data_IF_724081475811
#
_entry.id   IF_724081475811
#
_cell.length_a   1.000
_cell.length_b   1.000
_cell.length_c   1.000
_cell.angle_alpha   90.00
_cell.angle_beta   90.00
_cell.angle_gamma   90.00
#
_symmetry.space_group_name_H-M   'P 1'
#
loop_
_entity.id
_entity.type
_entity.pdbx_description
1 polymer ?
#
# COMPACT_ATOMS: atom_id res chain seq x y z
N UNK A 1 -68.68 -3.23 11.07
CA UNK A 1 -67.71 -2.79 11.93
C UNK A 1 -67.40 -3.51 12.78
N UNK A 2 -66.26 -3.61 12.95
CA UNK A 2 -64.81 -2.65 13.09
C UNK A 2 -63.51 -3.75 12.86
N UNK A 3 -63.16 -4.25 11.37
CA UNK A 3 -61.96 -5.01 11.67
C UNK A 3 -60.54 -4.60 12.04
N UNK A 4 -60.21 -5.47 13.77
CA UNK A 4 -59.07 -5.18 14.06
C UNK A 4 -57.87 -5.75 13.67
N UNK A 5 -57.37 -4.63 12.68
CA UNK A 5 -55.78 -4.89 12.46
C UNK A 5 -54.77 -4.71 13.49
N UNK A 6 -54.47 -5.57 14.10
CA UNK A 6 -53.00 -5.49 15.28
C UNK A 6 -51.67 -5.26 14.34
N UNK A 7 -51.58 -4.29 14.13
CA UNK A 7 -50.07 -3.94 13.47
C UNK A 7 -48.92 -5.10 14.21
N UNK A 8 -48.15 -5.85 13.23
CA UNK A 8 -47.59 -6.34 14.10
C UNK A 8 -46.13 -5.63 13.55
N UNK A 9 -45.46 -4.46 14.16
CA UNK A 9 -44.38 -3.43 13.82
C UNK A 9 -42.90 -4.67 14.07
N UNK A 10 -42.88 -5.24 13.11
CA UNK A 10 -41.81 -5.69 12.81
C UNK A 10 -40.64 -4.54 12.87
N UNK A 11 -40.02 -4.08 13.89
CA UNK A 11 -38.68 -3.52 13.83
C UNK A 11 -37.60 -3.96 13.21
N UNK A 12 -37.46 -3.51 11.95
CA UNK A 12 -36.00 -3.72 11.09
C UNK A 12 -34.82 -3.06 11.72
N UNK A 13 -34.17 -3.63 12.37
CA UNK A 13 -32.47 -3.04 12.96
C UNK A 13 -32.04 -3.22 11.58
N UNK A 14 -31.82 -1.85 10.97
CA UNK A 14 -31.42 -1.56 9.96
C UNK A 14 -29.53 -1.42 10.57
N UNK A 15 -29.12 -2.35 10.97
CA UNK A 15 -27.64 -1.91 11.17
C UNK A 15 -27.21 -0.64 10.35
N UNK A 16 -26.97 0.65 10.28
CA UNK A 16 -26.28 1.18 9.64
C UNK A 16 -24.61 0.88 9.81
N UNK A 17 -24.46 0.01 8.49
CA UNK A 17 -22.96 -0.13 8.22
C UNK A 17 -22.43 1.09 7.55
N UNK A 18 -21.81 1.96 8.12
CA UNK A 18 -21.10 2.90 7.64
C UNK A 18 -20.02 2.76 6.94
N UNK A 19 -20.04 2.49 5.67
CA UNK A 19 -19.06 2.37 4.78
C UNK A 19 -17.53 3.10 5.44
N UNK A 20 -16.62 2.56 5.58
CA UNK A 20 -15.57 3.15 6.20
C UNK A 20 -15.07 4.19 5.18
N UNK A 21 -15.01 5.80 5.59
CA UNK A 21 -14.68 6.32 4.58
C UNK A 21 -13.47 6.28 3.80
N UNK A 22 -13.42 6.76 2.44
CA UNK A 22 -12.41 6.46 1.35
C UNK A 22 -11.23 7.39 1.59
N UNK A 23 -10.16 7.06 1.41
CA UNK A 23 -8.86 7.46 0.93
C UNK A 23 -8.34 8.42 0.34
N UNK A 24 -8.13 9.72 0.46
CA UNK A 24 -7.95 10.87 -0.88
C UNK A 24 -6.17 11.16 -1.11
N UNK A 25 -6.23 10.73 -1.91
CA UNK A 25 -4.75 10.65 -2.51
C UNK A 25 -4.17 11.95 -3.07
N UNK A 26 -3.08 12.86 -2.64
CA UNK A 26 -2.85 13.68 -2.32
C UNK A 26 -1.49 13.83 -3.54
N UNK A 27 -0.55 12.96 -3.56
CA UNK A 27 0.57 12.77 -4.25
C UNK A 27 0.64 11.19 -5.18
N UNK A 28 0.93 11.24 -6.44
CA UNK A 28 1.67 10.20 -6.87
C UNK A 28 3.31 9.90 -7.12
N UNK A 29 3.74 9.24 -7.00
CA UNK A 29 5.20 8.51 -7.07
C UNK A 29 5.10 7.16 -8.45
N UNK A 30 6.19 7.04 -9.16
CA UNK A 30 6.16 5.79 -9.88
C UNK A 30 7.71 5.40 -9.72
N UNK A 31 7.78 3.93 -9.73
CA UNK A 31 8.97 3.09 -9.87
C UNK A 31 8.82 2.06 -11.28
N UNK A 32 9.98 2.45 -12.06
CA UNK A 32 10.31 1.66 -13.17
C UNK A 32 11.08 0.49 -12.32
N UNK A 33 10.11 -0.91 -12.49
CA UNK A 33 10.93 -2.33 -12.07
C UNK A 33 12.26 -2.91 -13.01
N UNK A 34 13.12 -3.41 -12.61
CA UNK A 34 13.95 -4.63 -13.84
C UNK A 34 13.90 -5.63 -13.12
N UNK A 35 14.45 -7.11 -13.32
CA UNK A 35 14.44 -7.95 -13.03
C UNK A 35 15.62 -8.50 -13.91
N UNK A 36 16.88 -8.81 -13.23
CA UNK A 36 17.85 -9.19 -13.77
C UNK A 36 18.35 -8.11 -14.93
N UNK A 37 18.72 -7.11 -14.61
CA UNK A 37 18.59 -5.50 -15.52
C UNK A 37 17.72 -5.76 -16.79
N UNK A 38 16.64 -6.76 -17.11
CA UNK A 38 15.66 -6.40 -17.83
C UNK A 38 14.17 -5.57 -17.61
N UNK A 39 13.81 -4.49 -18.03
CA UNK A 39 12.37 -4.51 -17.79
C UNK A 39 11.34 -4.96 -17.53
N UNK A 40 10.62 -4.63 -16.22
CA UNK A 40 9.66 -5.79 -16.20
C UNK A 40 8.63 -4.83 -16.27
N UNK A 41 8.38 -3.43 -15.90
CA UNK A 41 7.39 -2.60 -15.82
C UNK A 41 6.90 -1.38 -14.58
N UNK A 42 6.06 -0.31 -14.87
CA UNK A 42 5.93 1.03 -13.92
C UNK A 42 5.17 0.55 -13.25
N UNK A 43 5.11 0.62 -12.02
CA UNK A 43 4.41 0.83 -10.66
C UNK A 43 3.86 2.67 -10.71
N UNK A 44 2.80 2.85 -10.38
CA UNK A 44 2.29 4.07 -9.93
C UNK A 44 1.48 4.16 -8.39
N UNK A 45 1.77 4.23 -7.46
CA UNK A 45 1.46 4.71 -6.19
C UNK A 45 0.69 6.02 -5.80
N UNK A 46 -0.24 5.76 -5.79
CA UNK A 46 -1.48 7.14 -5.04
C UNK A 46 -0.84 7.04 -3.14
N UNK A 47 -0.38 8.37 -2.85
CA UNK A 47 -0.11 8.49 -1.48
C UNK A 47 -1.07 9.28 -0.88
N UNK A 48 -0.93 9.19 0.66
CA UNK A 48 -2.44 9.30 1.19
C UNK A 48 -1.85 10.96 2.27
N UNK A 49 -1.51 12.04 1.54
CA UNK A 49 -0.78 13.40 2.49
C UNK A 49 -1.33 13.83 3.12
N UNK A 50 -3.22 13.62 3.06
CA UNK A 50 -3.56 14.40 4.02
C UNK A 50 -3.70 13.14 5.36
N UNK A 51 -3.40 11.82 5.18
CA UNK A 51 -3.98 11.00 6.07
C UNK A 51 -2.18 11.01 6.96
N UNK A 52 -0.91 10.54 6.39
CA UNK A 52 0.48 10.58 6.53
C UNK A 52 1.06 11.29 6.27
N UNK A 53 0.98 12.85 6.92
CA UNK A 53 1.77 14.18 5.80
C UNK A 53 3.24 14.00 6.07
N UNK A 54 3.71 13.43 7.29
CA UNK A 54 5.51 13.18 7.22
C UNK A 54 5.82 12.21 6.38
N UNK A 55 5.20 11.14 6.59
CA UNK A 55 5.48 9.83 5.69
C UNK A 55 6.28 10.09 4.35
N UNK A 56 4.36 10.34 3.96
CA UNK A 56 4.22 10.63 2.50
C UNK A 56 5.39 11.79 1.93
N UNK A 57 5.40 12.79 2.96
CA UNK A 57 6.86 13.80 2.70
C UNK A 57 7.74 13.10 2.68
N UNK A 58 8.42 12.78 3.32
CA UNK A 58 9.76 11.75 3.39
C UNK A 58 9.43 10.79 2.49
N UNK A 59 8.52 10.08 1.68
CA UNK A 59 8.86 9.35 1.03
C UNK A 59 8.93 9.99 -0.66
N UNK A 60 8.31 10.94 -0.65
CA UNK A 60 8.20 11.61 -2.18
C UNK A 60 9.83 12.60 -2.10
N UNK A 61 10.23 12.81 -0.91
CA UNK A 61 12.00 13.03 -1.18
C UNK A 61 12.84 11.76 -1.31
N UNK A 62 12.15 10.30 -1.54
CA UNK A 62 13.47 9.35 -1.48
C UNK A 62 13.14 9.19 -2.77
N UNK A 63 11.86 9.35 -3.69
CA UNK A 63 11.34 8.85 -4.64
C UNK A 63 12.00 9.82 -5.73
N UNK A 64 12.13 10.94 -5.20
CA UNK A 64 12.80 12.32 -6.07
C UNK A 64 14.46 12.32 -6.30
N UNK A 65 15.03 11.11 -5.42
CA UNK A 65 16.53 11.34 -5.49
C UNK A 65 16.84 10.07 -6.43
N UNK A 66 18.32 10.40 -7.27
CA UNK A 66 18.51 9.84 -7.97
C UNK A 66 19.77 8.53 -6.69
N UNK A 67 18.90 7.20 -6.99
CA UNK A 67 19.42 6.27 -5.90
C UNK A 67 18.75 5.21 -6.34
N UNK A 68 19.79 3.68 -6.44
CA UNK A 68 19.40 2.17 -6.36
C UNK A 68 18.43 1.92 -5.45
N UNK A 69 17.36 1.61 -5.31
CA UNK A 69 16.50 0.72 -4.79
C UNK A 69 15.97 -0.12 -4.67
N UNK A 70 17.24 -0.97 -4.32
CA UNK A 70 16.83 -2.63 -4.43
C UNK A 70 15.71 -3.40 -3.60
N UNK A 71 15.04 -4.41 -4.29
CA UNK A 71 13.87 -5.41 -3.32
C UNK A 71 15.22 -6.06 -2.55
N UNK A 72 15.06 -6.33 -0.81
CA UNK A 72 16.36 -6.89 -0.47
C UNK A 72 15.68 -8.57 0.15
N UNK A 73 14.32 -8.27 0.18
CA UNK A 73 13.75 -9.69 0.50
C UNK A 73 11.98 -9.67 0.20
N UNK A 74 12.03 -11.07 0.02
CA UNK A 74 10.25 -11.30 -0.75
C UNK A 74 9.84 -12.16 0.48
N UNK A 75 9.33 -11.96 1.87
CA UNK A 75 8.24 -12.67 2.50
C UNK A 75 6.96 -13.08 1.55
N UNK A 76 6.52 -13.88 1.40
CA UNK A 76 5.34 -14.74 0.45
C UNK A 76 4.36 -13.56 0.37
N UNK A 77 4.11 -12.54 0.79
CA UNK A 77 3.03 -11.83 0.70
C UNK A 77 3.09 -9.93 1.14
N UNK A 78 4.44 -9.79 0.93
CA UNK A 78 5.15 -8.34 1.12
C UNK A 78 6.47 -8.19 0.69
N UNK A 79 6.68 -7.18 -0.64
CA UNK A 79 7.84 -6.75 -0.98
C UNK A 79 8.70 -6.11 -0.39
N UNK A 80 9.89 -6.09 -0.04
CA UNK A 80 10.80 -5.03 0.74
C UNK A 80 11.79 -4.22 -0.10
N UNK A 81 11.97 -2.88 0.10
CA UNK A 81 12.71 -2.14 -0.21
C UNK A 81 13.39 -0.82 0.58
N UNK A 82 14.37 -0.29 -0.16
CA UNK A 82 15.39 0.66 1.82
C UNK A 82 15.69 1.53 1.09
N UNK A 83 16.58 2.90 1.29
CA UNK A 83 17.34 2.36 2.66
C UNK A 83 17.93 3.53 3.71
N UNK A 84 17.15 4.92 3.61
CA UNK A 84 17.00 6.10 4.38
C UNK A 84 16.15 6.31 5.61
N UNK A 85 16.47 7.05 6.90
CA UNK A 85 15.64 6.77 7.88
C UNK A 85 14.01 7.79 7.89
N UNK A 86 12.92 6.91 7.96
CA UNK A 86 11.75 8.01 7.79
C UNK A 86 11.04 7.83 9.07
N UNK A 87 10.56 9.13 9.41
CA UNK A 87 10.00 9.74 10.83
C UNK A 87 8.15 9.31 10.23
N UNK A 88 7.76 7.90 10.71
CA UNK A 88 6.47 7.54 10.96
C UNK A 88 5.88 8.03 11.99
N UNK A 89 4.29 8.39 11.53
CA UNK A 89 3.39 8.95 12.76
C UNK A 89 2.25 7.75 13.25
N UNK A 90 1.69 8.07 13.80
CA UNK A 90 0.81 6.42 14.27
C UNK A 90 -0.66 7.20 13.46
N UNK A 91 -0.55 6.09 12.13
CA UNK A 91 -2.07 6.27 11.78
C UNK A 91 -2.71 4.83 11.79
N UNK A 92 -4.09 5.07 11.31
CA UNK A 92 -5.19 4.31 10.91
C UNK A 92 -5.44 3.48 9.83
N UNK A 93 -4.48 3.12 9.53
CA UNK A 93 -5.06 2.82 7.95
C UNK A 93 -4.56 1.45 8.28
N UNK A 94 -5.38 0.27 7.61
CA UNK A 94 -4.96 -1.15 7.76
C UNK A 94 -4.98 -1.38 6.29
N UNK A 95 -4.62 -2.69 6.44
CA UNK A 95 -4.19 -3.97 5.37
C UNK A 95 -5.45 -3.99 4.71
N UNK A 96 -6.32 -3.36 4.21
CA UNK A 96 -7.62 -3.67 3.32
C UNK A 96 -7.81 -4.46 2.27
N UNK A 97 -6.30 -4.72 1.70
CA UNK A 97 -6.34 -5.91 0.45
C UNK A 97 -5.12 -6.18 -0.48
N UNK A 98 -4.80 -6.69 -1.18
CA UNK A 98 -3.65 -6.16 -1.99
C UNK A 98 -3.61 -4.77 -2.48
N UNK A 99 -2.49 -4.58 -2.79
CA UNK A 99 -2.06 -3.29 -3.57
C UNK A 99 -1.48 -2.06 -2.43
N UNK A 100 -1.70 -2.54 -1.03
CA UNK A 100 -1.37 -1.47 0.24
C UNK A 100 0.07 -1.33 0.35
N UNK A 101 0.69 0.21 0.20
CA UNK A 101 1.92 0.68 0.24
C UNK A 101 1.94 0.55 1.83
N UNK A 102 2.94 0.15 2.70
CA UNK A 102 3.07 0.42 3.95
C UNK A 102 4.16 0.57 4.91
N UNK A 103 4.65 1.02 6.13
CA UNK A 103 6.56 0.91 6.49
C UNK A 103 5.84 -0.67 7.02
N UNK A 104 7.61 -1.22 6.66
CA UNK A 104 8.27 -1.98 7.06
C UNK A 104 9.08 -1.48 8.93
N UNK A 105 9.26 -2.68 9.75
CA UNK A 105 9.99 -2.15 11.11
C UNK A 105 10.15 -3.93 11.74
N UNK A 106 10.93 -3.40 12.82
CA UNK A 106 11.33 -4.14 13.87
C UNK A 106 11.24 -4.15 14.82
N UNK A 107 9.90 -3.40 15.16
CA UNK A 107 9.19 -3.34 16.23
C UNK A 107 9.00 -1.60 16.44
N UNK A 108 8.06 -1.37 17.63
CA UNK A 108 7.97 0.20 17.85
C UNK A 108 8.98 0.68 17.83
N UNK A 109 8.81 2.31 17.31
CA UNK A 109 9.44 3.33 16.99
C UNK A 109 10.88 2.79 15.88
N UNK A 110 11.01 1.51 15.48
CA UNK A 110 12.17 1.31 14.70
C UNK A 110 11.79 1.53 13.13
N UNK A 111 11.04 2.30 12.60
CA UNK A 111 10.91 2.24 11.30
C UNK A 111 12.19 3.01 10.74
N UNK A 112 12.25 2.53 9.50
CA UNK A 112 13.52 2.82 8.45
C UNK A 112 12.84 3.56 7.54
N UNK A 113 13.13 3.16 6.38
CA UNK A 113 12.72 3.42 4.66
C UNK A 113 12.08 2.20 4.35
N UNK A 114 12.43 0.98 4.99
CA UNK A 114 11.65 -0.04 4.63
C UNK A 114 10.36 -0.05 4.53
N UNK A 115 9.57 -0.22 3.25
CA UNK A 115 8.46 -0.53 2.53
C UNK A 115 8.25 -1.58 1.72
N UNK A 116 6.63 -1.72 1.90
CA UNK A 116 6.40 -2.42 0.87
C UNK A 116 4.75 -2.71 0.59
N UNK A 117 4.32 -3.57 -0.65
CA UNK A 117 3.33 -3.40 -0.95
C UNK A 117 2.65 -4.94 -1.02
N UNK A 118 1.62 -5.03 -0.44
CA UNK A 118 0.70 -5.95 -0.02
C UNK A 118 0.33 -6.74 -1.28
N UNK A 119 0.60 -7.96 -1.36
CA UNK A 119 -0.18 -8.82 -2.27
C UNK A 119 -1.32 -9.45 -1.92
N UNK A 120 -1.87 -9.55 -0.95
CA UNK A 120 -3.02 -10.43 -0.62
C UNK A 120 -3.92 -9.10 1.02
N UNK A 121 -4.45 -9.67 1.08
CA UNK A 121 -5.47 -9.28 3.13
C UNK A 121 -4.55 -9.79 3.95
N UNK A 122 -3.58 -8.92 4.75
CA UNK A 122 -2.62 -8.89 6.07
C UNK A 122 -3.25 -8.51 6.87
N UNK A 123 -4.00 -8.43 7.41
CA UNK A 123 -5.15 -8.22 8.51
C UNK A 123 -4.09 -8.00 10.05
N UNK A 124 -3.08 -9.24 9.76
CA UNK A 124 -2.07 -9.70 11.40
C UNK A 124 -1.34 -8.72 11.55
N UNK A 125 -0.85 -7.67 10.70
CA UNK A 125 -0.27 -6.97 10.52
C UNK A 125 -0.55 -5.17 10.93
N UNK A 126 -1.74 -5.65 10.91
CA UNK A 126 -2.76 -4.08 11.39
C UNK A 126 -2.49 -3.76 12.93
N UNK A 127 -2.31 -2.49 12.97
CA UNK A 127 -1.92 -1.97 14.02
C UNK A 127 -0.39 -1.87 15.02
N UNK A 128 0.57 -2.91 14.33
CA UNK A 128 1.69 -2.76 14.34
C UNK A 128 2.77 -2.23 12.74
N UNK A 129 1.95 -2.45 11.99
CA UNK A 129 2.44 -1.69 10.67
C UNK A 129 1.59 -0.66 9.68
N UNK A 130 1.95 0.52 9.35
CA UNK A 130 0.73 2.02 8.93
C UNK A 130 0.87 1.69 7.54
N UNK A 131 -0.35 1.64 7.46
CA UNK A 131 0.22 2.18 5.48
C UNK A 131 -0.07 3.47 4.80
N UNK A 132 0.35 4.25 3.70
CA UNK A 132 0.28 5.16 3.30
C UNK A 132 0.19 5.67 2.10
N UNK A 133 -0.21 4.63 1.47
CA UNK A 133 -0.65 4.39 -0.26
C UNK A 133 -1.04 3.14 -0.66
N UNK A 134 -1.55 3.55 -1.71
CA UNK A 134 -2.28 2.61 -2.62
C UNK A 134 -1.57 2.40 -3.87
N UNK A 135 -1.15 1.10 -4.67
CA UNK A 135 -1.00 0.54 -5.87
C UNK A 135 -2.19 1.51 -6.66
N UNK A 136 -1.82 2.34 -8.27
CA UNK A 136 -3.17 3.28 -9.07
C UNK A 136 -2.88 2.29 -9.93
N UNK A 137 -1.91 1.81 -10.70
CA UNK A 137 -1.08 1.82 -11.95
C UNK A 137 0.23 0.17 -11.38
N UNK A 138 -0.03 -0.71 -12.86
CA UNK A 138 0.85 -1.86 -12.17
C UNK A 138 0.90 -2.88 -11.21
N UNK A 139 -0.36 -3.15 -10.41
CA UNK A 139 -0.32 -4.14 -9.75
C UNK A 139 0.26 -5.20 -10.73
N UNK A 140 0.22 -6.00 -12.10
CA UNK A 140 0.58 -6.65 -12.59
C UNK A 140 2.26 -7.14 -12.43
N UNK A 141 2.93 -6.15 -12.83
CA UNK A 141 4.27 -5.90 -12.45
C UNK A 141 4.37 -6.41 -10.80
N UNK A 142 3.32 -5.64 -9.54
CA UNK A 142 3.35 -6.25 -8.29
C UNK A 142 3.37 -7.73 -8.37
N UNK A 143 2.26 -8.48 -9.26
CA UNK A 143 2.20 -9.94 -9.29
C UNK A 143 3.37 -10.09 -9.84
N UNK A 144 3.77 -9.91 -11.18
CA UNK A 144 5.09 -10.58 -11.61
C UNK A 144 6.35 -10.34 -10.41
N UNK A 145 6.40 -9.69 -9.64
CA UNK A 145 7.63 -9.80 -8.43
C UNK A 145 7.22 -10.62 -7.65
N UNK A 146 5.97 -10.82 -7.07
CA UNK A 146 5.63 -11.88 -6.45
C UNK A 146 5.94 -13.26 -6.63
N UNK A 147 5.82 -13.47 -8.25
CA UNK A 147 5.95 -14.85 -8.95
C UNK A 147 7.56 -15.10 -9.09
N UNK A 148 8.50 -14.36 -8.66
CA UNK A 148 10.27 -14.27 -9.07
C UNK A 148 10.76 -15.71 -7.86
N UNK A 149 11.38 -16.61 -8.80
CA UNK A 149 12.28 -17.10 -8.67
C UNK A 149 12.86 -16.91 -7.12
N UNK A 150 12.61 -17.95 -5.74
CA UNK A 150 12.77 -17.15 -4.88
C UNK A 150 14.16 -18.29 -3.79
N UNK A 151 15.25 -17.45 -3.82
CA UNK A 151 16.61 -18.68 -2.72
C UNK A 151 16.71 -18.64 -1.73
N UNK A 152 17.34 -18.66 -0.71
CA UNK A 152 18.13 -18.99 0.43
C UNK A 152 17.43 -17.66 1.24
N UNK A 153 16.54 -17.77 2.52
CA UNK A 153 16.31 -16.41 3.19
C UNK A 153 15.18 -15.39 2.72
N UNK A 154 14.30 -15.68 1.59
CA UNK A 154 13.59 -15.05 0.85
C UNK A 154 13.81 -14.36 0.00
N UNK A 155 15.08 -14.43 -0.43
CA UNK A 155 15.50 -13.45 -1.18
C UNK A 155 15.65 -14.15 -2.85
N UNK A 156 15.01 -12.58 -3.86
CA UNK A 156 15.29 -13.13 -5.27
C UNK A 156 16.36 -13.51 -5.68
N UNK A 157 16.51 -14.38 -6.27
CA UNK A 157 17.32 -15.82 -7.52
C UNK A 157 18.00 -14.75 -8.28
N UNK A 158 17.14 -13.85 -9.02
CA UNK A 158 17.24 -12.75 -9.95
C UNK A 158 17.50 -11.37 -9.01
N UNK A 159 18.29 -10.58 -9.15
CA UNK A 159 17.85 -9.62 -8.61
C UNK A 159 16.80 -8.41 -8.92
N UNK A 160 16.45 -7.57 -8.34
CA UNK A 160 14.44 -7.23 -8.30
C UNK A 160 15.11 -5.80 -8.01
N UNK A 161 14.91 -4.57 -8.87
CA UNK A 161 15.62 -3.62 -8.85
C UNK A 161 14.48 -2.40 -9.30
N UNK A 162 14.30 -1.19 -8.40
CA UNK A 162 13.56 -0.03 -8.96
C UNK A 162 15.13 0.63 -9.90
N UNK A 163 14.62 0.64 -11.31
CA UNK A 163 15.48 1.13 -12.49
C UNK A 163 15.97 2.53 -12.38
N UNK A 164 14.09 2.76 -12.21
CA UNK A 164 14.31 4.62 -11.82
C UNK A 164 13.22 4.91 -11.06
N UNK A 165 12.78 5.59 -10.33
CA UNK A 165 11.81 6.26 -9.39
C UNK A 165 11.72 7.57 -9.62
N UNK A 166 10.35 8.63 -9.23
CA UNK A 166 10.27 10.14 -9.84
C UNK A 166 8.65 10.08 -8.79
N UNK A 167 8.72 11.59 -8.92
CA UNK A 167 7.23 12.30 -8.20
C UNK A 167 6.66 12.48 -9.75
N UNK A 168 5.25 12.27 -9.90
CA UNK A 168 3.96 12.40 -10.60
C UNK A 168 3.34 13.38 -9.83
N UNK A 169 2.42 14.56 -10.52
CA UNK A 169 1.90 15.46 -10.41
C UNK A 169 0.48 15.02 -10.27
N UNK A 170 -0.34 15.61 -9.27
CA UNK A 170 -1.98 15.64 -8.82
C UNK A 170 -2.29 17.03 -8.69
N UNK A 171 -3.16 16.87 -9.90
CA UNK A 171 -3.55 18.69 -10.16
C UNK A 171 -4.56 18.72 -9.09
N UNK A 172 -5.66 17.59 -8.59
CA UNK A 172 -6.40 18.04 -8.01
C UNK A 172 -6.66 16.78 -6.54
N UNK A 173 -7.11 16.18 -5.95
CA UNK A 173 -6.88 15.68 -4.96
C UNK A 173 -8.00 14.56 -5.47
N UNK A 174 -8.00 12.86 -5.04
CA UNK A 174 -9.00 11.95 -5.50
C UNK A 174 -8.96 11.34 -4.45
N UNK A 175 -10.54 10.11 -4.11
CA UNK A 175 -10.32 9.48 -3.59
C UNK A 175 -10.03 8.16 -4.27
N UNK A 176 -9.98 7.14 -3.26
CA UNK A 176 -9.88 5.80 -3.51
C UNK A 176 -10.76 4.89 -2.25
N UNK A 177 -11.27 3.71 -2.86
CA UNK A 177 -11.86 2.57 -2.19
C UNK A 177 -11.08 2.22 -0.85
N UNK A 178 -11.52 1.60 0.02
CA UNK A 178 -10.90 1.08 1.00
C UNK A 178 -10.82 -0.13 0.67
N UNK A 179 -10.70 -1.52 -0.45
CA UNK A 179 -10.38 -1.91 -0.82
C UNK A 179 -8.87 -3.12 -1.55
N UNK A 180 -8.81 -4.07 -1.88
CA UNK A 180 -7.84 -4.80 -2.50
C UNK A 180 -7.66 -4.11 -3.87
N UNK A 181 -6.44 -3.81 -4.86
CA UNK A 181 -6.07 -4.23 -5.96
C UNK A 181 -5.98 -5.05 -6.94
N UNK A 182 -7.28 -5.35 -7.62
CA UNK A 182 -7.17 -6.31 -8.51
C UNK A 182 -6.12 -6.31 -9.66
N UNK A 183 -5.26 -7.35 -10.25
CA UNK A 183 -4.30 -7.68 -11.48
C UNK A 183 -5.01 -7.74 -12.64
#
# INVERSE_FOLDING_TARGET
>A
MILRASLLCVLLNVVLVTADPDVTVTRKVFFDVSVGGQPLGRIVLGLFGNTAPKTVTNFVSLAGNEGEILTREMVQEVIVFMEIPLMMENFVLKHYGPGWLCMANAGKNTNGSQFYITTIKTPWLDDKHTCFGKVLEGMDVVKKIEGVQIGSGDRPVQRVEIAQSGVMDVSTPFEVTKDGVVA
#
